data_IF_872269292426
#
_entry.id   IF_872269292426
#
_cell.length_a   1.000
_cell.length_b   1.000
_cell.length_c   1.000
_cell.angle_alpha   90.00
_cell.angle_beta   90.00
_cell.angle_gamma   90.00
#
_symmetry.space_group_name_H-M   'P 1'
#
loop_
_entity.id
_entity.type
_entity.pdbx_description
1 polymer ?
#
# COMPACT_ATOMS: atom_id res chain seq x y z
N UNK A 1 -12.60 -13.62 3.73
CA UNK A 1 -12.88 -12.28 5.28
C UNK A 1 -13.03 -13.07 6.31
N UNK A 2 -11.83 -13.32 7.12
CA UNK A 2 -12.04 -14.01 8.65
C UNK A 2 -10.77 -14.39 9.45
N UNK A 3 -9.47 -13.64 9.58
CA UNK A 3 -8.28 -13.66 10.54
C UNK A 3 -8.03 -12.11 10.73
N UNK A 4 -8.66 -11.86 11.52
CA UNK A 4 -8.47 -9.80 12.33
C UNK A 4 -6.72 -9.94 12.43
N UNK A 5 -6.00 -10.80 12.86
CA UNK A 5 -4.53 -11.32 13.15
C UNK A 5 -3.67 -10.94 12.19
N UNK A 6 -4.38 -11.28 10.88
CA UNK A 6 -3.64 -10.60 9.64
C UNK A 6 -4.08 -9.62 9.40
N UNK A 7 -4.75 -8.49 9.83
CA UNK A 7 -4.63 -7.14 9.75
C UNK A 7 -3.97 -6.07 10.14
N UNK A 8 -3.26 -6.59 11.05
CA UNK A 8 -1.97 -5.84 11.97
C UNK A 8 -0.66 -4.87 11.01
N UNK A 9 -0.82 -5.24 9.52
CA UNK A 9 0.11 -4.40 8.97
C UNK A 9 -0.67 -3.37 8.10
N UNK A 10 -2.09 -4.08 7.29
CA UNK A 10 -3.13 -3.07 6.94
C UNK A 10 -3.24 -1.90 7.91
N UNK A 11 -3.38 -1.98 9.35
CA UNK A 11 -3.77 -1.25 10.24
C UNK A 11 -2.65 -0.23 10.50
N UNK A 12 -1.35 -0.84 10.60
CA UNK A 12 0.00 -0.02 10.71
C UNK A 12 0.14 0.79 9.79
N UNK A 13 -0.04 0.25 8.39
CA UNK A 13 0.07 1.42 7.15
C UNK A 13 -0.60 2.82 7.47
N UNK A 14 -1.77 2.30 7.90
CA UNK A 14 -3.33 3.37 7.79
C UNK A 14 -2.69 4.28 8.56
N UNK A 15 -2.47 4.14 9.98
CA UNK A 15 -1.76 4.68 10.99
C UNK A 15 -0.77 5.59 10.54
N UNK A 16 0.05 4.94 9.70
CA UNK A 16 1.66 5.63 9.52
C UNK A 16 1.18 6.98 8.29
N UNK A 17 0.17 6.48 7.41
CA UNK A 17 -0.76 7.82 6.50
C UNK A 17 -1.49 8.83 7.40
N UNK A 18 -1.96 8.45 7.96
CA UNK A 18 -3.03 9.50 9.20
C UNK A 18 -2.94 10.32 8.61
N UNK A 19 -1.86 10.89 9.39
CA UNK A 19 -1.41 12.41 9.28
C UNK A 19 -1.85 13.49 7.94
N UNK A 20 -1.09 12.80 7.02
CA UNK A 20 -1.63 13.06 5.80
C UNK A 20 -2.96 13.28 5.68
N UNK A 21 -3.94 12.57 5.96
CA UNK A 21 -5.21 12.24 5.91
C UNK A 21 -6.14 13.46 6.97
N UNK A 22 -5.64 13.79 7.94
CA UNK A 22 -6.30 14.23 9.02
C UNK A 22 -6.00 15.63 8.90
N UNK A 23 -4.71 16.04 8.26
CA UNK A 23 -4.63 17.25 7.84
C UNK A 23 -4.08 17.55 6.05
N UNK A 24 -5.34 17.72 5.92
CA UNK A 24 -5.17 17.88 4.05
C UNK A 24 -4.00 19.16 3.58
N UNK A 25 -3.52 19.33 2.72
CA UNK A 25 -3.28 20.07 2.01
C UNK A 25 -3.90 21.27 1.78
N UNK A 26 -3.76 22.48 1.24
CA UNK A 26 -4.38 23.65 0.51
C UNK A 26 -5.19 23.17 -0.53
N UNK A 27 -4.80 22.08 -1.42
CA UNK A 27 -5.25 21.86 -2.53
C UNK A 27 -5.15 20.65 -2.99
N UNK A 28 -6.03 20.06 -4.19
CA UNK A 28 -5.42 18.58 -4.86
C UNK A 28 -4.15 18.08 -5.17
N UNK A 29 -3.11 18.92 -5.81
CA UNK A 29 -2.20 19.33 -6.31
C UNK A 29 -1.08 18.63 -5.47
N UNK A 30 -1.41 19.90 -4.75
CA UNK A 30 -0.51 19.96 -2.98
C UNK A 30 -0.38 18.80 -2.57
N UNK A 31 -1.66 18.41 -2.40
CA UNK A 31 -1.91 17.05 -1.53
C UNK A 31 -1.28 15.64 -2.32
N UNK A 32 -1.34 15.71 -3.64
CA UNK A 32 -0.63 14.66 -4.68
C UNK A 32 0.72 14.85 -4.28
N UNK A 33 1.39 15.92 -4.10
CA UNK A 33 2.63 15.79 -4.04
C UNK A 33 2.93 15.08 -2.52
N UNK A 34 2.07 15.44 -1.25
CA UNK A 34 2.87 14.72 -0.10
C UNK A 34 2.75 13.22 -0.07
N UNK A 35 1.48 13.30 -1.20
CA UNK A 35 1.06 11.73 -1.23
C UNK A 35 2.25 11.08 -2.05
N UNK A 36 2.80 11.54 -3.05
CA UNK A 36 3.87 10.96 -3.42
C UNK A 36 5.09 10.74 -2.74
N UNK A 37 5.46 12.00 -1.94
CA UNK A 37 7.05 12.43 -0.97
C UNK A 37 6.45 10.57 0.24
N UNK A 38 5.15 10.95 0.68
CA UNK A 38 5.22 9.89 1.29
C UNK A 38 5.10 8.31 0.98
N UNK A 39 4.64 8.05 -0.41
CA UNK A 39 4.86 6.76 -1.06
C UNK A 39 6.57 6.48 -1.21
N UNK A 40 7.24 7.57 -1.52
CA UNK A 40 8.59 7.31 -1.65
C UNK A 40 9.47 7.14 -0.50
N UNK A 41 8.99 7.94 0.46
CA UNK A 41 10.01 7.71 1.62
C UNK A 41 9.62 6.04 2.29
N UNK A 42 8.15 5.64 2.55
CA UNK A 42 7.76 4.61 2.97
C UNK A 42 8.22 3.63 1.76
N UNK A 43 8.92 3.66 0.73
CA UNK A 43 8.58 2.23 -0.37
C UNK A 43 9.93 2.13 -0.41
N UNK A 44 11.38 3.24 -0.17
CA UNK A 44 12.41 3.51 -0.44
C UNK A 44 13.56 3.59 -0.27
N UNK A 45 12.80 4.52 0.69
CA UNK A 45 13.69 5.21 2.22
C UNK A 45 13.39 4.81 3.30
N UNK A 46 12.46 4.25 4.10
CA UNK A 46 11.99 3.68 5.28
C UNK A 46 12.46 1.86 5.51
N UNK A 47 13.61 1.69 6.02
CA UNK A 47 13.51 -0.28 6.32
C UNK A 47 12.22 -0.38 7.56
N UNK A 48 12.15 -1.58 7.09
CA UNK A 48 10.97 -2.38 7.79
C UNK A 48 11.52 -3.37 8.23
N UNK A 49 11.30 -3.66 9.49
CA UNK A 49 11.57 -4.44 10.38
C UNK A 49 11.21 -5.91 9.98
N UNK A 50 9.97 -6.57 8.97
CA UNK A 50 9.51 -7.47 8.39
C UNK A 50 10.30 -7.71 6.93
N UNK A 51 10.98 -7.03 6.67
CA UNK A 51 11.80 -6.91 5.25
C UNK A 51 13.67 -7.15 5.54
N UNK A 52 13.16 -8.03 6.71
CA UNK A 52 15.15 -7.69 7.80
C UNK A 52 15.71 -6.04 7.35
N UNK A 53 15.26 -5.27 7.59
CA UNK A 53 15.59 -3.95 7.76
C UNK A 53 15.29 -3.03 6.36
N UNK A 54 15.24 -4.03 5.14
CA UNK A 54 15.22 -3.64 3.57
C UNK A 54 14.12 -2.88 3.62
N UNK A 55 14.10 -2.20 2.47
CA UNK A 55 12.85 -1.23 2.37
C UNK A 55 11.85 -1.59 1.20
N UNK A 56 10.77 -1.41 1.03
CA UNK A 56 9.65 -2.85 0.25
C UNK A 56 10.16 -2.43 -1.03
N UNK A 57 10.91 -1.29 -1.94
CA UNK A 57 10.82 -1.10 -3.22
C UNK A 57 12.35 -2.25 -3.38
N UNK A 58 12.79 -3.01 -2.49
CA UNK A 58 13.86 -4.12 -2.77
C UNK A 58 13.17 -4.68 -3.05
N UNK A 59 12.25 -5.25 -2.36
CA UNK A 59 11.31 -6.79 -2.31
C UNK A 59 10.51 -6.65 -3.33
N UNK A 60 9.47 -5.72 -4.18
CA UNK A 60 8.47 -5.66 -4.57
C UNK A 60 8.73 -4.78 -5.81
N UNK A 61 8.30 -5.51 -7.10
CA UNK A 61 8.12 -4.56 -8.18
C UNK A 61 6.78 -4.33 -8.74
N UNK A 62 6.70 -3.62 -9.54
CA UNK A 62 5.39 -3.80 -10.73
C UNK A 62 4.89 -4.82 -11.37
N UNK A 63 4.08 -5.28 -11.06
CA UNK A 63 3.76 -6.50 -12.06
C UNK A 63 3.53 -6.65 -13.31
N UNK A 64 4.49 -7.53 -13.81
CA UNK A 64 4.56 -7.37 -15.48
C UNK A 64 3.15 -7.87 -15.99
N UNK A 65 2.29 -8.13 -15.68
CA UNK A 65 1.34 -9.33 -15.86
C UNK A 65 0.23 -8.38 -15.80
N UNK A 66 -0.30 -7.15 -16.88
CA UNK A 66 -1.49 -6.43 -17.07
C UNK A 66 -2.80 -6.78 -16.38
N UNK A 67 -3.29 -6.18 -15.83
CA UNK A 67 -5.23 -5.99 -15.25
C UNK A 67 -5.91 -6.37 -16.63
N UNK A 68 -6.42 -7.30 -17.01
CA UNK A 68 -7.63 -7.42 -18.14
C UNK A 68 -8.55 -6.34 -17.59
N UNK A 69 -9.03 -5.90 -18.92
CA UNK A 69 -10.04 -5.13 -18.99
C UNK A 69 -11.36 -5.58 -18.41
N UNK A 70 -11.91 -6.59 -18.66
CA UNK A 70 -12.85 -7.48 -18.30
C UNK A 70 -12.16 -8.93 -17.21
N UNK A 71 -11.96 -9.08 -16.27
CA UNK A 71 -12.00 -9.90 -15.32
C UNK A 71 -12.63 -11.06 -15.65
N UNK A 72 -11.70 -12.15 -15.24
CA UNK A 72 -13.04 -13.64 -15.95
C UNK A 72 -13.52 -14.02 -14.42
N UNK A 73 -14.73 -14.61 -15.03
CA UNK A 73 -15.90 -15.02 -13.88
C UNK A 73 -15.09 -15.89 -13.08
N UNK A 74 -15.06 -15.81 -11.72
CA UNK A 74 -14.48 -16.45 -10.77
C UNK A 74 -14.94 -18.13 -10.66
N UNK A 75 -13.92 -18.91 -10.96
CA UNK A 75 -13.96 -20.55 -10.78
C UNK A 75 -14.30 -20.43 -9.31
N UNK A 76 -15.19 -21.01 -8.36
CA UNK A 76 -15.31 -21.37 -7.62
C UNK A 76 -15.49 -22.86 -6.92
N UNK A 77 -15.26 -24.14 -6.35
CA UNK A 77 -15.16 -25.24 -6.64
C UNK A 77 -16.91 -25.29 -5.53
N UNK A 78 -17.43 -26.60 -6.34
CA UNK A 78 -18.80 -26.46 -5.46
C UNK A 78 -18.30 -27.48 -4.35
N UNK A 79 -19.45 -26.84 -3.20
CA UNK A 79 -19.27 -27.11 -1.86
C UNK A 79 -18.71 -28.69 -1.47
#
# INVERSE_FOLDING_TARGET
PGKPQQNGRHERFHLTMLPLAKHPQADRTAQGRAFEAFRRSYNEERPHEALAMDTPAQHYRRSQRLMPRTPPEPDYPAE
#
